data_IF_929400956159
#
_entry.id   IF_929400956159
#
_cell.length_a   1.000
_cell.length_b   1.000
_cell.length_c   1.000
_cell.angle_alpha   90.00
_cell.angle_beta   90.00
_cell.angle_gamma   90.00
#
_symmetry.space_group_name_H-M   'P 1'
#
loop_
_entity.id
_entity.type
_entity.pdbx_description
1 polymer ?
#
# COMPACT_ATOMS: atom_id res chain seq x y z
N UNK A 1 -26.93 -6.26 10.56
CA UNK A 1 -26.51 -7.08 9.57
C UNK A 1 -25.04 -7.95 9.22
N UNK A 2 -25.21 -8.68 8.32
CA UNK A 2 -24.66 -9.54 7.94
C UNK A 2 -23.05 -9.77 6.99
N UNK A 3 -22.20 -9.70 7.23
CA UNK A 3 -20.79 -9.17 6.48
C UNK A 3 -20.22 -10.70 5.91
N UNK A 4 -20.24 -11.00 4.94
CA UNK A 4 -19.09 -11.77 4.59
C UNK A 4 -17.63 -11.17 3.86
N UNK A 5 -16.53 -11.80 4.88
CA UNK A 5 -15.37 -10.90 4.38
C UNK A 5 -14.05 -12.07 4.85
N UNK A 6 -13.18 -11.91 3.69
CA UNK A 6 -11.71 -12.56 3.87
C UNK A 6 -10.85 -11.65 4.40
N UNK A 7 -11.30 -10.83 5.27
CA UNK A 7 -10.04 -9.72 6.42
C UNK A 7 -9.81 -10.56 7.17
N UNK A 8 -8.48 -10.89 7.63
CA UNK A 8 -7.99 -11.56 8.67
C UNK A 8 -8.31 -10.49 9.82
N UNK A 9 -8.98 -11.10 10.72
CA UNK A 9 -8.88 -10.31 11.98
C UNK A 9 -9.82 -9.19 12.42
N UNK A 10 -10.86 -9.46 11.08
CA UNK A 10 -12.07 -8.11 11.37
C UNK A 10 -13.01 -8.42 12.59
N UNK A 11 -13.33 -8.07 12.99
CA UNK A 11 -14.06 -7.57 14.21
C UNK A 11 -15.77 -8.80 14.00
N UNK A 12 -15.42 -9.93 14.52
CA UNK A 12 -16.62 -10.41 14.89
C UNK A 12 -18.20 -10.14 14.61
N UNK A 13 -18.02 -8.85 15.90
CA UNK A 13 -19.20 -8.08 16.16
C UNK A 13 -18.59 -6.62 16.19
N UNK A 14 -19.25 -5.77 15.29
CA UNK A 14 -18.99 -4.76 14.80
C UNK A 14 -19.87 -3.45 14.79
N UNK A 15 -19.52 -2.11 14.52
CA UNK A 15 -20.30 -0.71 14.84
C UNK A 15 -19.80 0.08 13.75
N UNK A 16 -20.77 0.52 13.02
CA UNK A 16 -19.90 1.88 12.17
C UNK A 16 -19.92 3.16 13.31
N UNK A 17 -19.52 3.83 12.44
CA UNK A 17 -19.46 5.56 12.97
C UNK A 17 -21.01 6.14 13.06
N UNK A 18 -22.19 5.28 12.33
CA UNK A 18 -23.57 6.13 12.40
C UNK A 18 -24.03 5.44 12.93
N UNK A 19 -24.04 4.43 13.91
CA UNK A 19 -24.29 3.66 15.28
C UNK A 19 -24.70 2.24 14.20
N UNK A 20 -24.72 1.90 12.77
CA UNK A 20 -25.12 0.67 12.22
C UNK A 20 -24.29 -0.71 12.92
N UNK A 21 -25.06 -1.58 13.17
CA UNK A 21 -24.99 -2.74 13.99
C UNK A 21 -24.38 -4.00 13.10
N UNK A 22 -23.29 -4.83 13.22
CA UNK A 22 -23.67 -6.36 12.72
C UNK A 22 -22.82 -7.43 13.04
N UNK A 23 -22.77 -7.99 12.34
CA UNK A 23 -21.98 -9.57 12.41
C UNK A 23 -21.06 -9.68 11.03
N UNK A 24 -19.86 -9.84 11.14
CA UNK A 24 -19.19 -10.49 10.46
C UNK A 24 -18.81 -11.97 10.20
N UNK A 25 -18.24 -12.73 9.30
CA UNK A 25 -18.13 -14.37 8.44
C UNK A 25 -16.80 -13.97 8.31
N UNK A 26 -15.31 -14.39 8.49
CA UNK A 26 -14.33 -14.74 8.21
C UNK A 26 -14.59 -15.85 6.61
N UNK A 27 -14.14 -16.05 6.27
CA UNK A 27 -14.14 -17.03 5.06
C UNK A 27 -13.12 -16.88 4.08
N UNK A 28 -12.56 -17.58 3.47
CA UNK A 28 -11.02 -18.05 2.36
C UNK A 28 -11.70 -18.39 1.33
N UNK A 29 -12.50 -19.46 1.09
CA UNK A 29 -13.39 -20.05 -0.14
C UNK A 29 -14.34 -19.03 -0.79
N UNK A 30 -14.28 -19.07 -2.28
CA UNK A 30 -15.52 -18.45 -2.82
C UNK A 30 -16.72 -19.28 -2.96
N UNK A 31 -16.40 -20.92 -2.68
CA UNK A 31 -17.74 -21.60 -2.46
C UNK A 31 -18.27 -21.04 -1.44
N UNK A 32 -17.59 -20.98 -0.08
CA UNK A 32 -18.72 -20.45 1.41
C UNK A 32 -18.93 -19.54 1.17
N UNK A 33 -18.25 -18.47 0.57
CA UNK A 33 -19.00 -17.07 0.04
C UNK A 33 -20.00 -17.40 -0.60
N UNK A 34 -20.39 -18.09 -1.83
CA UNK A 34 -21.30 -17.99 -2.23
C UNK A 34 -22.73 -19.21 -1.25
N UNK A 35 -22.14 -20.28 -0.89
CA UNK A 35 -22.61 -20.99 -0.19
C UNK A 35 -23.79 -20.15 1.15
N UNK A 36 -23.12 -19.11 1.81
CA UNK A 36 -23.76 -18.36 2.91
C UNK A 36 -24.07 -17.04 2.34
N UNK A 37 -24.11 -16.62 0.96
CA UNK A 37 -24.53 -15.54 0.21
C UNK A 37 -25.61 -15.05 0.34
N UNK A 38 -26.93 -15.95 0.64
CA UNK A 38 -28.39 -15.94 0.91
C UNK A 38 -28.81 -15.31 2.42
N UNK A 39 -27.39 -15.92 2.84
CA UNK A 39 -27.79 -14.67 4.72
C UNK A 39 -27.16 -13.47 4.49
N UNK A 40 -26.32 -13.42 3.84
CA UNK A 40 -25.70 -11.53 4.43
C UNK A 40 -25.84 -10.80 3.41
N UNK A 41 -25.93 -9.68 4.11
CA UNK A 41 -25.98 -8.31 3.59
C UNK A 41 -24.97 -8.13 2.45
N UNK A 42 -23.73 -8.41 2.69
CA UNK A 42 -22.72 -7.78 1.61
C UNK A 42 -21.44 -8.67 2.17
N UNK A 43 -20.44 -8.39 1.06
CA UNK A 43 -19.51 -8.93 0.75
C UNK A 43 -17.77 -8.36 0.71
N UNK A 44 -17.47 -8.16 1.54
CA UNK A 44 -16.07 -7.48 1.24
C UNK A 44 -15.15 -7.86 1.49
N UNK A 45 -14.28 -8.44 0.36
CA UNK A 45 -12.90 -8.58 -0.08
C UNK A 45 -11.91 -7.72 0.04
N UNK A 46 -11.22 -8.63 0.63
CA UNK A 46 -9.47 -7.43 0.87
C UNK A 46 -8.62 -7.62 0.37
N UNK A 47 -7.67 -7.42 -0.33
CA UNK A 47 -5.87 -7.37 -1.01
C UNK A 47 -6.46 -8.54 -1.60
N UNK A 48 -7.54 -9.43 -1.99
CA UNK A 48 -7.15 -10.37 -3.07
C UNK A 48 -8.58 -10.53 -4.42
N UNK A 49 -7.40 -10.19 -5.58
CA UNK A 49 -8.03 -9.65 -6.85
C UNK A 49 -8.70 -11.28 -6.86
N UNK A 50 -7.73 -12.49 -6.72
CA UNK A 50 -8.64 -14.00 -7.14
C UNK A 50 -9.40 -14.31 -6.81
N UNK A 51 -10.05 -14.01 -5.33
CA UNK A 51 -11.01 -14.26 -4.77
C UNK A 51 -12.18 -13.42 -5.46
N UNK A 52 -11.84 -12.16 -5.84
CA UNK A 52 -12.67 -11.55 -6.58
C UNK A 52 -13.03 -11.58 -7.88
N UNK A 53 -12.23 -12.25 -8.71
CA UNK A 53 -12.58 -12.89 -10.09
C UNK A 53 -13.51 -13.76 -9.61
N UNK A 54 -13.12 -14.71 -8.58
CA UNK A 54 -13.70 -16.01 -8.49
C UNK A 54 -15.04 -15.76 -8.13
N UNK A 55 -15.54 -14.90 -7.17
CA UNK A 55 -16.94 -14.47 -6.36
C UNK A 55 -18.04 -14.37 -7.92
N UNK A 56 -16.91 -12.67 -8.57
CA UNK A 56 -17.70 -12.43 -9.27
C UNK A 56 -18.34 -13.09 -10.72
N UNK A 57 -17.38 -14.07 -10.99
CA UNK A 57 -18.20 -15.51 -12.20
C UNK A 57 -18.93 -15.96 -11.36
N UNK A 58 -18.47 -16.61 -10.19
CA UNK A 58 -20.02 -17.53 -9.29
C UNK A 58 -21.01 -16.70 -9.59
N UNK A 59 -21.25 -15.59 -9.09
CA UNK A 59 -22.26 -14.60 -9.11
C UNK A 59 -23.04 -14.27 -10.64
N UNK A 60 -22.02 -14.68 -11.72
CA UNK A 60 -22.53 -14.62 -13.22
C UNK A 60 -23.11 -15.89 -13.33
N UNK A 61 -22.88 -17.23 -12.87
CA UNK A 61 -23.10 -18.54 -13.04
C UNK A 61 -24.73 -18.30 -12.49
N UNK A 62 -24.35 -18.02 -10.83
CA UNK A 62 -25.41 -17.88 -9.42
C UNK A 62 -26.23 -16.65 -9.71
N UNK A 63 -26.86 -15.97 -10.17
CA UNK A 63 -26.91 -14.81 -10.56
C UNK A 63 -28.04 -14.61 -9.06
N UNK A 64 -29.13 -15.43 -8.29
CA UNK A 64 -29.94 -15.17 -7.19
C UNK A 64 -29.26 -15.42 -5.72
N UNK A 65 -28.14 -16.08 -6.32
CA UNK A 65 -26.77 -15.44 -4.78
C UNK A 65 -25.95 -14.25 -4.43
N UNK A 66 -25.95 -13.60 -6.08
CA UNK A 66 -25.40 -12.20 -5.85
C UNK A 66 -25.63 -11.06 -4.45
N UNK A 67 -24.74 -10.97 -4.36
CA UNK A 67 -25.22 -9.45 -3.01
C UNK A 67 -24.17 -8.89 -3.51
N UNK A 68 -24.33 -7.80 -2.85
CA UNK A 68 -23.31 -6.32 -3.45
C UNK A 68 -21.77 -7.22 -2.83
N UNK A 69 -21.03 -6.50 -3.64
CA UNK A 69 -19.13 -6.61 -3.61
C UNK A 69 -18.54 -5.46 -3.27
N UNK A 70 -17.89 -5.03 -2.14
CA UNK A 70 -16.92 -4.19 -1.73
C UNK A 70 -15.96 -4.51 -1.64
N UNK A 71 -14.48 -3.85 -2.49
CA UNK A 71 -13.00 -4.35 -2.61
C UNK A 71 -12.68 -3.72 -1.85
N UNK A 72 -11.84 -3.91 -1.04
CA UNK A 72 -10.77 -3.32 -0.35
C UNK A 72 -9.37 -3.58 -0.80
N UNK A 73 -8.50 -2.14 -0.73
CA UNK A 73 -7.07 -2.62 -1.83
C UNK A 73 -7.05 -3.99 -2.88
N UNK A 74 -7.25 -3.03 -4.03
CA UNK A 74 -7.49 -3.96 -5.15
C UNK A 74 -5.33 -3.31 -5.30
N UNK A 75 -5.15 -4.21 -6.16
CA UNK A 75 -3.67 -4.26 -6.53
C UNK A 75 -3.33 -4.93 -7.56
N UNK A 76 -3.50 -4.27 -9.20
CA UNK A 76 -3.39 -4.57 -9.92
C UNK A 76 -2.18 -3.94 -10.85
N UNK A 77 -1.31 -4.88 -11.56
CA UNK A 77 -0.49 -4.19 -12.54
C UNK A 77 -0.84 -3.76 -14.44
N UNK A 78 0.00 -2.96 -14.27
CA UNK A 78 0.00 -2.22 -15.85
C UNK A 78 -0.12 -3.43 -16.87
N UNK A 79 -0.87 -4.11 -18.18
CA UNK A 79 -0.68 -4.82 -18.85
C UNK A 79 0.41 -4.89 -19.67
N UNK A 80 1.63 -4.73 -19.72
CA UNK A 80 2.34 -4.15 -20.46
C UNK A 80 2.33 -5.44 -21.94
N UNK A 81 2.45 -6.82 -21.63
CA UNK A 81 2.44 -7.67 -22.62
C UNK A 81 1.31 -8.07 -23.19
N UNK A 82 1.57 -8.60 -24.69
CA UNK A 82 0.15 -9.31 -25.09
C UNK A 82 -1.47 -10.08 -24.58
N UNK A 83 -0.08 -11.17 -23.78
CA UNK A 83 -0.78 -12.23 -23.30
C UNK A 83 -1.78 -11.47 -21.78
N UNK A 84 -0.84 -10.38 -21.28
CA UNK A 84 -1.78 -9.12 -20.12
C UNK A 84 -2.77 -8.61 -20.48
N UNK A 85 -2.58 -8.07 -22.11
CA UNK A 85 -3.45 -7.16 -22.54
C UNK A 85 -4.50 -8.20 -22.85
N UNK A 86 -4.40 -9.43 -23.21
CA UNK A 86 -5.55 -10.44 -23.77
C UNK A 86 -6.67 -10.63 -22.18
N UNK A 87 -5.72 -11.13 -21.96
CA UNK A 87 -5.89 -11.32 -20.17
C UNK A 87 -7.41 -9.86 -19.63
N UNK A 88 -6.33 -8.85 -19.73
CA UNK A 88 -7.10 -7.69 -19.20
C UNK A 88 -8.21 -7.69 -20.12
N UNK A 89 -8.68 -8.09 -20.79
CA UNK A 89 -9.93 -7.88 -21.43
C UNK A 89 -11.17 -8.64 -20.49
N UNK A 90 -10.70 -9.88 -20.14
CA UNK A 90 -11.53 -10.49 -19.20
C UNK A 90 -11.69 -10.08 -17.79
N UNK A 91 -10.52 -9.68 -17.46
CA UNK A 91 -10.54 -8.73 -16.01
C UNK A 91 -11.23 -7.91 -15.80
N UNK A 92 -11.24 -6.86 -16.81
CA UNK A 92 -11.93 -5.69 -17.28
C UNK A 92 -13.71 -5.90 -17.41
N UNK A 93 -14.14 -6.89 -17.83
CA UNK A 93 -15.63 -7.71 -17.55
C UNK A 93 -15.87 -8.15 -16.08
N UNK A 94 -15.02 -8.67 -15.31
CA UNK A 94 -14.92 -8.93 -13.94
C UNK A 94 -15.02 -8.08 -13.09
N UNK A 95 -14.12 -7.18 -13.01
CA UNK A 95 -13.81 -6.09 -12.13
C UNK A 95 -15.24 -4.84 -12.51
N UNK A 96 -15.58 -4.33 -13.73
CA UNK A 96 -16.26 -3.91 -13.83
C UNK A 96 -17.48 -4.14 -12.92
N UNK A 97 -18.06 -5.63 -12.52
CA UNK A 97 -19.38 -6.14 -12.24
C UNK A 97 -19.06 -5.85 -10.60
N UNK A 98 -17.98 -5.40 -9.68
CA UNK A 98 -18.04 -4.68 -8.28
C UNK A 98 -18.40 -4.12 -8.21
N UNK A 99 -19.34 -3.95 -7.11
CA UNK A 99 -20.08 -2.62 -6.80
C UNK A 99 -19.15 -1.81 -6.15
N UNK A 100 -18.31 -1.63 -5.72
CA UNK A 100 -17.20 -0.26 -5.12
C UNK A 100 -16.24 -1.12 -4.72
N UNK A 101 -14.83 0.03 -4.62
CA UNK A 101 -13.44 -0.30 -4.67
C UNK A 101 -12.98 1.03 -3.63
N UNK A 102 -12.58 0.31 -2.76
CA UNK A 102 -11.83 1.10 -1.88
C UNK A 102 -10.74 1.29 -1.94
N UNK A 103 -10.04 2.23 -1.78
CA UNK A 103 -8.44 2.51 -2.20
C UNK A 103 -7.30 2.84 -1.63
N UNK A 104 -6.12 2.96 -1.33
CA UNK A 104 -5.12 3.82 -0.66
C UNK A 104 -4.54 4.81 -1.45
N UNK A 105 -5.05 5.64 -2.74
CA UNK A 105 -4.23 6.66 -3.46
C UNK A 105 -5.70 7.21 -4.16
N UNK A 106 -5.15 8.45 -4.58
CA UNK A 106 -6.16 9.21 -5.52
C UNK A 106 -6.07 9.21 -6.57
N UNK A 107 -4.80 8.51 -7.50
CA UNK A 107 -5.04 8.63 -8.72
C UNK A 107 -5.52 7.17 -9.56
N UNK A 108 -6.40 7.37 -9.96
CA UNK A 108 -7.48 5.96 -10.44
C UNK A 108 -7.29 5.43 -11.46
N UNK A 109 -6.82 7.00 -12.67
CA UNK A 109 -6.85 6.94 -14.11
C UNK A 109 -6.38 5.28 -14.40
N UNK A 110 -5.30 4.76 -13.81
CA UNK A 110 -4.77 3.26 -14.12
C UNK A 110 -6.08 2.12 -14.25
N UNK A 111 -7.01 2.80 -13.62
CA UNK A 111 -7.72 1.55 -12.91
C UNK A 111 -8.73 1.25 -13.84
N UNK A 112 -8.95 2.88 -13.95
CA UNK A 112 -9.86 2.85 -15.09
C UNK A 112 -10.01 2.86 -16.47
N UNK A 113 -8.95 3.27 -16.76
CA UNK A 113 -8.17 2.90 -18.32
C UNK A 113 -7.75 1.23 -18.67
N UNK A 114 -7.61 0.80 -18.11
CA UNK A 114 -6.67 -0.65 -18.39
C UNK A 114 -8.04 -1.53 -17.88
N UNK A 115 -8.21 -1.50 -16.56
CA UNK A 115 -9.45 -2.53 -16.21
C UNK A 115 -11.22 -1.60 -16.33
N UNK A 116 -11.02 -0.91 -16.84
CA UNK A 116 -12.67 -0.39 -16.86
C UNK A 116 -13.45 -0.47 -15.71
N UNK A 117 -13.04 -0.37 -14.42
CA UNK A 117 -13.66 0.34 -13.35
C UNK A 117 -13.94 1.70 -13.06
N UNK A 118 -15.47 2.43 -13.06
CA UNK A 118 -15.64 3.34 -13.10
C UNK A 118 -15.10 4.44 -12.07
N UNK A 119 -14.82 5.15 -12.21
CA UNK A 119 -14.42 5.87 -11.49
C UNK A 119 -15.27 6.32 -9.73
N UNK A 120 -16.92 6.68 -10.12
CA UNK A 120 -17.75 6.86 -9.17
C UNK A 120 -17.77 5.62 -8.47
N UNK A 121 -17.37 4.31 -8.64
CA UNK A 121 -17.18 3.14 -7.96
C UNK A 121 -16.36 3.18 -6.70
N UNK A 122 -15.15 4.30 -7.21
CA UNK A 122 -13.68 4.03 -6.57
C UNK A 122 -14.11 5.13 -5.59
N UNK A 123 -13.35 4.76 -4.16
CA UNK A 123 -13.02 5.76 -3.00
C UNK A 123 -11.50 5.90 -2.64
N UNK A 124 -11.20 6.73 -2.23
CA UNK A 124 -9.98 6.88 -1.49
C UNK A 124 -10.00 6.81 -0.15
N UNK A 125 -9.56 5.71 0.81
CA UNK A 125 -9.66 5.47 2.28
C UNK A 125 -7.76 5.54 2.44
N UNK A 126 -7.67 6.27 3.90
CA UNK A 126 -6.02 6.57 4.19
C UNK A 126 -5.61 4.73 4.74
N UNK A 127 -4.66 4.91 4.45
CA UNK A 127 -4.05 3.69 4.94
C UNK A 127 -3.43 3.69 6.50
N UNK A 128 -3.15 2.51 6.83
CA UNK A 128 -2.52 2.08 8.30
C UNK A 128 -1.05 2.12 8.40
N UNK A 129 -0.79 2.71 10.03
CA UNK A 129 0.65 2.12 10.34
C UNK A 129 0.91 0.55 10.48
N UNK A 130 1.14 -0.15 10.16
CA UNK A 130 1.58 -1.49 10.18
C UNK A 130 2.28 -2.00 12.05
N UNK A 131 3.04 -0.88 12.16
CA UNK A 131 3.60 -1.14 13.64
C UNK A 131 2.84 -0.71 14.62
N UNK A 132 1.59 0.34 14.35
CA UNK A 132 1.23 0.96 15.04
C UNK A 132 0.37 0.41 16.37
N UNK A 133 0.29 0.02 17.33
CA UNK A 133 -0.17 -0.92 18.81
C UNK A 133 0.02 -2.38 18.51
N UNK A 134 1.25 -2.65 17.50
CA UNK A 134 1.43 -4.25 17.40
C UNK A 134 3.39 -4.14 17.98
N UNK A 135 3.91 -3.10 18.05
CA UNK A 135 5.30 -3.02 17.85
C UNK A 135 6.00 -1.75 18.85
N UNK A 136 6.74 -2.13 19.86
CA UNK A 136 7.58 -0.75 20.69
C UNK A 136 8.54 -0.78 19.53
N UNK A 137 8.75 1.09 19.55
CA UNK A 137 9.42 1.63 18.67
C UNK A 137 9.99 2.86 19.10
N UNK A 138 10.78 3.72 19.16
CA UNK A 138 11.57 4.71 19.29
C UNK A 138 11.22 5.69 18.21
N UNK A 139 10.78 7.07 18.32
CA UNK A 139 10.35 8.43 17.78
C UNK A 139 11.74 9.20 17.73
N UNK A 140 12.62 9.04 17.20
CA UNK A 140 13.89 9.51 16.99
C UNK A 140 13.99 10.17 15.57
N UNK A 141 14.25 11.72 15.11
CA UNK A 141 14.40 12.18 13.66
C UNK A 141 15.97 11.99 12.94
N UNK A 142 16.43 11.48 14.41
CA UNK A 142 17.84 11.58 14.18
C UNK A 142 18.77 10.28 13.67
N UNK A 143 19.49 9.74 13.55
CA UNK A 143 20.46 8.49 13.17
C UNK A 143 21.58 8.51 12.09
N UNK A 144 22.27 7.54 12.10
CA UNK A 144 23.69 7.23 11.49
C UNK A 144 23.83 6.74 9.59
N UNK A 145 22.81 6.86 9.34
CA UNK A 145 22.66 6.44 7.99
C UNK A 145 21.46 6.80 7.08
N UNK A 146 21.83 6.93 5.95
CA UNK A 146 20.37 6.91 4.75
C UNK A 146 20.08 5.13 4.39
N UNK A 147 18.76 4.89 4.80
CA UNK A 147 17.83 3.66 4.77
C UNK A 147 17.20 3.44 3.73
N UNK A 148 17.41 2.35 3.01
CA UNK A 148 16.70 2.06 1.60
C UNK A 148 15.94 0.81 1.73
N UNK A 149 14.63 0.19 2.04
CA UNK A 149 14.26 -1.08 1.65
C UNK A 149 13.11 -1.04 1.57
N UNK A 150 12.68 -2.41 1.60
CA UNK A 150 10.80 -2.89 1.00
C UNK A 150 11.27 -3.50 -0.23
N UNK A 151 10.04 -4.49 -0.48
CA UNK A 151 9.70 -5.61 -1.53
C UNK A 151 9.46 -5.18 -2.85
N UNK A 152 8.33 -4.22 -2.56
CA UNK A 152 7.52 -4.12 -3.54
C UNK A 152 7.53 -3.39 -4.83
N UNK A 153 7.91 -3.19 -5.55
CA UNK A 153 8.55 -1.95 -7.37
C UNK A 153 9.51 -1.05 -6.53
N UNK A 154 10.66 -1.79 -5.55
CA UNK A 154 11.44 -0.65 -5.29
C UNK A 154 12.60 -0.89 -6.69
N UNK A 155 12.38 0.41 -6.47
CA UNK A 155 14.18 0.56 -7.84
C UNK A 155 15.57 0.70 -7.04
N UNK A 156 15.97 -0.23 -6.66
CA UNK A 156 17.42 -0.22 -6.09
C UNK A 156 18.20 0.28 -6.79
N UNK A 157 18.19 0.25 -8.39
CA UNK A 157 19.33 0.84 -9.20
C UNK A 157 19.38 1.76 -9.13
N UNK A 158 18.48 2.79 -9.20
CA UNK A 158 18.56 4.19 -8.90
C UNK A 158 18.63 4.60 -7.54
N UNK A 159 18.54 3.93 -6.12
CA UNK A 159 19.27 4.58 -5.33
C UNK A 159 20.77 4.17 -5.26
N UNK A 160 21.18 2.68 -5.52
CA UNK A 160 22.78 2.66 -5.81
C UNK A 160 23.37 3.71 -6.59
N UNK A 161 22.69 4.01 -7.55
CA UNK A 161 23.59 5.33 -8.50
C UNK A 161 23.06 6.90 -8.02
N UNK A 162 22.34 7.26 -7.59
CA UNK A 162 22.33 7.84 -6.46
C UNK A 162 23.37 8.28 -5.29
N UNK A 163 23.71 7.25 -4.24
CA UNK A 163 24.66 6.89 -3.59
C UNK A 163 25.99 6.56 -4.00
N UNK A 164 26.42 6.59 -5.31
CA UNK A 164 27.24 6.91 -6.26
C UNK A 164 27.90 8.11 -6.40
N UNK A 165 27.50 9.13 -6.00
CA UNK A 165 27.14 10.34 -6.36
C UNK A 165 27.79 11.08 -5.06
N UNK A 166 27.12 10.09 -3.74
CA UNK A 166 27.15 10.99 -2.44
C UNK A 166 28.24 9.96 -1.32
N UNK A 167 29.34 9.63 -2.14
CA UNK A 167 30.56 8.98 -1.46
C UNK A 167 30.51 9.49 -0.03
N UNK A 168 30.67 10.51 0.57
CA UNK A 168 30.57 10.60 1.70
C UNK A 168 29.76 10.63 2.90
N UNK A 169 28.48 10.21 2.49
CA UNK A 169 27.31 9.98 3.01
C UNK A 169 27.06 8.56 3.20
N UNK A 170 26.94 8.26 4.85
CA UNK A 170 26.65 6.80 5.18
C UNK A 170 24.84 6.24 4.25
N UNK A 171 24.94 5.07 4.02
CA UNK A 171 23.79 4.14 3.58
C UNK A 171 23.82 2.85 3.74
N UNK A 172 22.47 2.59 3.84
CA UNK A 172 22.13 0.66 4.26
C UNK A 172 21.21 0.23 3.27
N UNK A 173 21.00 -1.06 3.04
CA UNK A 173 19.81 -1.63 2.76
C UNK A 173 19.81 -3.12 3.87
N UNK A 174 18.76 -3.56 4.07
CA UNK A 174 18.58 -5.03 4.90
C UNK A 174 19.16 -6.05 3.79
N UNK A 175 19.72 -7.22 3.81
CA UNK A 175 20.30 -8.21 2.82
C UNK A 175 19.01 -8.33 1.91
N UNK A 176 20.03 -8.93 0.57
CA UNK A 176 18.62 -8.73 -0.14
C UNK A 176 18.06 -9.81 -0.36
N UNK A 177 16.92 -9.91 -0.15
CA UNK A 177 15.88 -11.34 -0.86
C UNK A 177 15.85 -10.93 -2.39
N UNK A 178 16.60 -11.43 -3.16
CA UNK A 178 15.84 -11.53 -4.50
C UNK A 178 15.10 -12.32 -5.05
N UNK A 179 14.49 -13.02 -4.39
CA UNK A 179 13.35 -13.82 -4.90
C UNK A 179 12.31 -13.38 -4.31
N UNK A 180 12.04 -12.76 -3.35
CA UNK A 180 11.11 -11.69 -2.78
C UNK A 180 11.34 -10.30 -3.91
N UNK A 181 12.36 -9.86 -4.39
CA UNK A 181 12.26 -8.75 -5.57
C UNK A 181 11.64 -9.32 -6.22
N UNK A 182 12.26 -10.32 -7.27
CA UNK A 182 11.73 -11.03 -8.16
C UNK A 182 10.09 -11.16 -8.07
N UNK A 183 9.29 -11.65 -6.75
CA UNK A 183 7.94 -12.07 -7.23
C UNK A 183 7.02 -10.47 -6.96
N UNK A 184 7.83 -9.42 -6.39
CA UNK A 184 7.15 -8.11 -6.30
C UNK A 184 7.81 -7.44 -7.27
N UNK A 185 8.55 -7.31 -7.99
CA UNK A 185 9.31 -6.75 -9.34
C UNK A 185 9.65 -5.82 -8.78
N UNK A 186 10.77 -5.81 -8.14
CA UNK A 186 11.82 -4.62 -7.94
C UNK A 186 13.10 -4.91 -8.46
N UNK A 187 13.42 -3.52 -8.75
CA UNK A 187 14.65 -3.67 -10.02
C UNK A 187 16.05 -3.45 -9.14
N UNK A 188 16.79 -4.40 -8.65
CA UNK A 188 18.33 -4.75 -8.22
C UNK A 188 19.12 -5.27 -9.32
N UNK A 189 19.77 -4.78 -9.96
CA UNK A 189 20.29 -5.75 -11.15
C UNK A 189 22.01 -5.00 -11.36
N UNK A 190 22.15 -4.48 -9.92
CA UNK A 190 23.91 -4.42 -9.35
C UNK A 190 24.33 -6.00 -8.41
N UNK A 191 25.55 -6.20 -9.08
CA UNK A 191 26.20 -7.23 -8.18
C UNK A 191 26.40 -6.41 -6.66
N UNK A 192 26.05 -7.79 -5.81
CA UNK A 192 26.46 -7.23 -4.24
C UNK A 192 27.89 -6.62 -3.89
N UNK A 193 28.81 -7.01 -4.75
CA UNK A 193 30.39 -6.97 -4.49
C UNK A 193 30.37 -5.57 -5.26
N UNK A 194 30.20 -4.83 -6.44
CA UNK A 194 29.88 -3.89 -6.39
C UNK A 194 28.94 -3.03 -6.14
N UNK A 195 28.66 -2.74 -4.90
CA UNK A 195 27.25 -1.77 -5.04
C UNK A 195 28.39 -0.41 -4.25
N UNK A 196 28.15 0.58 -4.26
CA UNK A 196 28.72 2.20 -3.96
C UNK A 196 29.31 1.88 -2.07
N UNK A 197 30.77 2.06 -2.04
CA UNK A 197 31.73 1.73 -1.10
C UNK A 197 30.75 2.60 0.27
N UNK A 198 29.94 2.85 0.19
CA UNK A 198 29.64 4.27 1.32
C UNK A 198 28.07 3.33 1.21
N UNK A 199 27.22 2.33 0.94
CA UNK A 199 26.49 1.35 0.87
C UNK A 199 26.71 -0.14 1.81
N UNK A 200 26.25 -0.19 2.85
CA UNK A 200 26.23 -1.31 3.87
C UNK A 200 25.39 -2.13 4.15
N UNK A 201 25.15 -3.20 4.24
CA UNK A 201 24.48 -4.57 4.09
C UNK A 201 23.84 -4.48 5.41
N UNK A 202 23.06 -4.45 6.06
CA UNK A 202 22.64 -4.64 7.61
C UNK A 202 22.02 -5.63 7.86
N UNK A 203 22.93 -6.67 8.55
CA UNK A 203 22.17 -8.02 8.95
C UNK A 203 20.45 -7.62 9.73
N UNK A 204 19.65 -8.64 8.97
CA UNK A 204 18.55 -8.47 9.36
C UNK A 204 17.89 -10.05 9.74
N UNK A 205 16.68 -10.46 9.83
CA UNK A 205 16.12 -11.37 10.02
C UNK A 205 15.25 -12.21 9.35
N UNK A 206 14.73 -10.65 8.54
CA UNK A 206 13.02 -10.09 7.68
C UNK A 206 12.36 -10.15 8.77
N UNK A 207 12.68 -10.02 9.78
CA UNK A 207 11.24 -9.94 11.40
C UNK A 207 10.71 -8.24 11.07
N UNK A 208 10.00 -8.10 11.24
CA UNK A 208 9.12 -6.64 11.62
C UNK A 208 9.95 -5.82 13.09
N UNK A 209 10.69 -6.52 14.10
CA UNK A 209 11.71 -6.11 14.53
C UNK A 209 12.62 -5.51 14.10
N UNK A 210 13.47 -6.43 13.86
CA UNK A 210 14.96 -6.20 12.76
C UNK A 210 14.41 -4.87 11.76
N UNK A 211 13.48 -5.26 11.57
CA UNK A 211 12.90 -3.77 10.69
C UNK A 211 12.54 -2.29 10.87
N UNK A 212 12.11 -2.42 12.97
CA UNK A 212 11.90 -1.36 13.40
C UNK A 212 13.47 -1.40 13.82
N UNK A 213 13.86 -1.97 14.62
CA UNK A 213 15.62 -1.96 14.79
C UNK A 213 16.17 -0.86 13.84
N UNK A 214 16.79 -1.18 12.49
CA UNK A 214 17.10 -1.01 11.57
C UNK A 214 16.48 0.64 10.91
N UNK A 215 15.47 0.92 10.97
CA UNK A 215 14.75 2.15 10.76
C UNK A 215 14.93 3.03 11.96
N UNK A 216 15.03 3.08 12.87
CA UNK A 216 15.50 3.56 14.20
C UNK A 216 16.75 4.41 14.01
N UNK A 217 17.74 3.50 13.61
CA UNK A 217 19.09 4.12 12.85
C UNK A 217 19.26 4.66 12.19
N UNK A 218 18.31 4.78 11.53
CA UNK A 218 18.19 5.48 10.29
C UNK A 218 18.19 7.00 9.98
N UNK A 219 18.80 8.01 9.47
CA UNK A 219 18.56 9.46 9.47
C UNK A 219 17.55 10.01 8.73
N UNK A 220 17.66 9.11 7.62
CA UNK A 220 16.62 9.80 6.22
C UNK A 220 15.91 7.98 5.60
N UNK A 221 15.26 7.91 5.08
CA UNK A 221 13.96 6.52 4.81
C UNK A 221 14.15 6.87 3.33
N UNK A 222 14.46 6.41 2.54
CA UNK A 222 14.59 6.69 1.37
C UNK A 222 13.76 5.31 0.48
N UNK A 223 12.48 5.74 -0.24
CA UNK A 223 11.75 4.70 -0.98
C UNK A 223 11.77 5.05 -2.62
N UNK A 224 12.86 4.86 -3.24
CA UNK A 224 12.75 4.85 -4.53
C UNK A 224 11.53 3.96 -4.80
N UNK A 225 10.88 4.18 -6.18
CA UNK A 225 9.62 3.37 -6.48
C UNK A 225 9.33 3.35 -8.36
N UNK A 226 9.70 2.46 -8.81
CA UNK A 226 9.07 2.18 -10.09
C UNK A 226 8.22 3.16 -10.52
N UNK A 227 8.44 3.87 -12.04
CA UNK A 227 7.36 5.16 -12.67
C UNK A 227 6.13 3.58 -13.39
N UNK A 228 5.97 2.44 -13.78
CA UNK A 228 5.76 1.75 -14.85
C UNK A 228 4.02 1.27 -13.59
N UNK A 229 3.86 1.79 -12.60
CA UNK A 229 2.82 1.68 -11.95
C UNK A 229 1.48 2.30 -12.07
N UNK A 230 -0.04 1.37 -11.82
CA UNK A 230 -1.02 1.93 -12.13
C UNK A 230 -1.69 2.16 -10.03
N UNK A 231 -0.83 1.28 -8.99
CA UNK A 231 -1.47 0.94 -7.76
C UNK A 231 -0.30 1.30 -7.05
N UNK A 232 -0.20 1.79 -5.64
CA UNK A 232 0.80 2.21 -4.72
C UNK A 232 1.65 1.24 -4.28
N UNK A 233 2.78 1.93 -4.30
CA UNK A 233 3.82 1.07 -4.01
C UNK A 233 4.60 1.44 -2.37
N UNK A 234 4.69 0.78 -1.20
CA UNK A 234 5.48 0.93 -0.18
C UNK A 234 4.80 2.58 0.92
N UNK A 235 3.24 1.81 0.90
CA UNK A 235 2.37 3.00 1.07
C UNK A 235 2.82 2.90 3.22
N UNK A 236 2.67 1.10 3.62
CA UNK A 236 3.04 0.72 4.91
C UNK A 236 4.74 1.17 5.92
N UNK A 237 5.17 1.27 4.27
CA UNK A 237 6.65 1.57 4.76
C UNK A 237 6.91 3.22 4.84
N UNK A 238 6.57 3.78 4.31
CA UNK A 238 6.82 5.43 4.68
C UNK A 238 5.79 5.53 5.91
N UNK A 239 4.47 5.07 6.31
CA UNK A 239 4.01 5.41 7.10
C UNK A 239 4.90 4.51 8.54
N UNK A 240 4.93 3.61 8.88
CA UNK A 240 6.08 3.04 9.42
C UNK A 240 7.14 4.02 9.91
N UNK A 241 7.83 4.48 8.91
CA UNK A 241 9.17 5.44 8.83
C UNK A 241 8.84 6.78 9.84
N UNK A 242 7.80 7.22 8.46
CA UNK A 242 6.77 8.74 9.56
C UNK A 242 6.77 8.03 11.24
N UNK A 243 5.72 7.51 11.51
CA UNK A 243 5.63 7.25 12.48
C UNK A 243 6.48 7.16 13.63
N UNK A 244 8.00 6.46 13.69
CA UNK A 244 9.36 6.81 14.16
C UNK A 244 9.62 7.98 13.97
N UNK A 245 8.91 9.25 13.60
CA UNK A 245 9.63 10.15 13.66
C UNK A 245 10.70 10.38 12.18
N UNK A 246 11.04 9.47 10.91
CA UNK A 246 12.15 9.61 9.99
C UNK A 246 11.70 10.57 9.06
N UNK A 247 12.08 11.34 8.37
CA UNK A 247 12.22 12.17 6.74
C UNK A 247 12.03 10.80 6.04
N UNK A 248 11.01 10.99 5.01
CA UNK A 248 10.69 10.31 4.11
C UNK A 248 11.14 10.82 2.65
N UNK A 249 12.00 10.46 1.92
CA UNK A 249 11.93 10.99 0.37
C UNK A 249 11.78 9.22 -0.43
N UNK A 250 10.42 9.90 -1.28
CA UNK A 250 9.51 8.49 -1.97
C UNK A 250 9.45 9.34 -3.42
N UNK A 251 9.79 8.03 -4.28
CA UNK A 251 9.00 8.25 -5.60
C UNK A 251 7.97 8.97 -6.18
N UNK A 252 7.54 9.76 -6.47
CA UNK A 252 6.54 10.21 -7.03
C UNK A 252 5.18 9.53 -7.68
N UNK A 253 4.46 9.45 -7.62
CA UNK A 253 3.19 8.11 -8.35
C UNK A 253 1.87 8.39 -7.18
N UNK A 254 1.24 7.36 -7.47
CA UNK A 254 0.20 6.46 -6.94
C UNK A 254 0.17 6.18 -5.53
N UNK A 255 -0.40 6.85 -4.60
CA UNK A 255 -0.17 6.30 -3.16
C UNK A 255 1.04 7.50 -3.00
N UNK A 256 1.82 8.54 -3.24
CA UNK A 256 2.89 9.26 -2.71
C UNK A 256 2.14 10.65 -2.84
N UNK A 257 2.52 10.82 -4.26
CA UNK A 257 2.36 12.29 -4.68
C UNK A 257 0.82 12.97 -4.53
N UNK A 258 0.01 11.93 -5.21
CA UNK A 258 -1.04 12.18 -5.11
C UNK A 258 -2.06 12.47 -3.63
N UNK A 259 -1.52 12.05 -2.66
CA UNK A 259 -1.86 11.61 -1.07
C UNK A 259 -1.03 12.78 -0.19
N UNK A 260 -0.15 12.64 -0.23
CA UNK A 260 1.23 13.56 0.43
C UNK A 260 1.43 14.64 0.02
N UNK A 261 1.89 15.47 0.73
CA UNK A 261 2.09 17.14 0.69
C UNK A 261 3.82 17.38 1.04
N UNK A 262 3.00 17.99 2.75
CA UNK A 262 4.79 18.03 3.26
C UNK A 262 4.83 17.15 4.36
N UNK A 263 4.54 16.06 4.23
CA UNK A 263 4.85 15.04 4.62
C UNK A 263 5.78 13.79 4.63
N UNK A 264 6.66 14.23 2.99
CA UNK A 264 7.74 13.49 2.51
C UNK A 264 8.00 14.37 1.55
N UNK A 265 9.34 13.96 1.19
CA UNK A 265 9.72 14.77 -0.21
C UNK A 265 10.05 14.46 -1.13
N UNK A 266 9.66 14.70 -2.16
CA UNK A 266 9.25 13.92 -3.72
C UNK A 266 9.88 14.02 -4.64
N UNK A 267 10.68 13.24 -5.30
CA UNK A 267 11.36 13.15 -6.79
C UNK A 267 11.04 12.32 -7.56
N UNK A 268 11.25 12.10 -8.83
CA UNK A 268 10.65 12.24 -10.15
C UNK A 268 11.28 10.31 -9.21
N UNK A 269 10.26 9.76 -10.22
CA UNK A 269 10.94 7.83 -10.62
C UNK A 269 12.02 8.38 -11.07
N UNK A 270 12.87 6.95 -10.84
CA UNK A 270 14.13 6.63 -11.88
C UNK A 270 14.75 7.64 -12.58
N UNK A 271 14.84 8.66 -11.41
CA UNK A 271 16.01 10.13 -11.70
C UNK A 271 17.18 9.63 -10.35
N UNK A 272 18.22 8.78 -10.40
CA UNK A 272 18.97 9.35 -9.78
C UNK A 272 19.98 10.32 -9.43
N UNK A 273 19.78 11.41 -10.08
CA UNK A 273 20.24 12.99 -10.03
C UNK A 273 19.18 13.59 -9.09
N UNK A 274 18.22 13.66 -9.49
CA UNK A 274 17.30 14.45 -8.09
C UNK A 274 16.69 13.57 -7.17
N UNK A 275 17.05 12.29 -6.83
CA UNK A 275 17.20 11.23 -6.01
C UNK A 275 18.41 11.65 -4.72
N UNK A 276 19.91 11.98 -5.58
CA UNK A 276 21.22 12.63 -5.15
C UNK A 276 21.01 14.01 -4.24
N UNK A 277 20.51 14.90 -5.23
CA UNK A 277 20.17 16.55 -4.98
C UNK A 277 19.01 16.42 -3.36
N UNK A 278 18.23 15.65 -3.74
CA UNK A 278 17.27 15.55 -2.40
C UNK A 278 17.56 14.88 -1.06
N UNK A 279 18.51 13.69 -1.12
CA UNK A 279 19.13 13.08 0.05
C UNK A 279 20.30 13.76 0.36
N UNK A 280 21.47 14.74 -0.37
CA UNK A 280 22.04 15.90 -0.15
C UNK A 280 21.24 16.95 0.86
N UNK A 281 20.49 17.20 0.15
CA UNK A 281 19.65 18.98 0.88
C UNK A 281 18.76 18.23 2.15
N UNK A 282 18.41 16.98 2.32
CA UNK A 282 17.67 16.59 3.26
C UNK A 282 18.40 16.56 4.85
N UNK A 283 19.94 15.84 3.88
CA UNK A 283 20.84 15.70 5.58
C UNK A 283 21.56 16.51 5.40
N UNK A 284 22.00 17.46 4.74
CA UNK A 284 22.35 18.86 5.47
C UNK A 284 21.60 19.69 6.01
N UNK A 285 20.75 20.12 5.68
CA UNK A 285 19.66 21.26 5.91
C UNK A 285 18.86 20.63 6.86
N UNK A 286 18.65 20.45 8.90
CA UNK A 286 18.31 20.22 9.64
C UNK A 286 16.74 20.64 10.02
N UNK A 287 17.04 21.82 9.67
CA UNK A 287 15.44 22.64 9.31
C UNK A 287 14.22 21.97 8.58
N UNK A 288 14.53 21.77 7.26
CA UNK A 288 13.98 20.80 6.19
C UNK A 288 13.49 19.42 6.87
N UNK A 289 14.50 18.64 7.20
CA UNK A 289 14.37 16.90 8.04
C UNK A 289 13.50 17.10 8.92
N UNK A 290 13.71 18.24 9.83
CA UNK A 290 12.94 18.11 10.92
C UNK A 290 11.40 18.44 10.88
N UNK A 291 11.24 19.44 9.95
CA UNK A 291 10.09 19.77 9.55
C UNK A 291 8.84 18.72 8.72
N UNK A 292 9.86 17.78 7.81
CA UNK A 292 9.21 16.99 7.35
C UNK A 292 9.11 15.70 8.11
N UNK A 293 10.25 15.36 8.67
CA UNK A 293 10.15 14.06 9.65
C UNK A 293 8.77 14.65 10.87
N UNK A 294 8.24 15.80 11.37
CA UNK A 294 7.17 15.85 12.49
C UNK A 294 5.83 15.97 11.73
N UNK A 295 5.96 16.46 10.07
CA UNK A 295 4.72 16.46 9.42
C UNK A 295 4.09 15.00 9.24
N UNK A 296 5.26 14.19 8.89
CA UNK A 296 5.28 12.84 8.50
C UNK A 296 4.69 11.95 9.95
N UNK A 297 5.09 12.22 11.00
CA UNK A 297 4.78 11.50 11.99
C UNK A 297 3.14 11.94 12.33
N UNK A 298 2.77 13.05 12.67
CA UNK A 298 1.68 13.37 12.43
C UNK A 298 0.23 13.12 11.43
N UNK A 299 1.07 13.19 10.13
CA UNK A 299 -0.08 12.07 9.29
C UNK A 299 0.09 10.54 9.55
N UNK A 300 0.88 10.33 9.85
CA UNK A 300 1.21 8.49 10.02
C UNK A 300 0.20 8.05 11.69
N UNK A 301 0.16 9.13 12.43
CA UNK A 301 -0.70 8.76 13.59
C UNK A 301 -2.03 9.45 13.52
N UNK A 302 -2.16 10.04 12.71
CA UNK A 302 -3.60 10.42 12.20
C UNK A 302 -4.58 9.14 11.06
N UNK A 303 -3.33 8.64 10.56
CA UNK A 303 -3.81 7.42 9.26
C UNK A 303 -3.96 6.30 10.57
N UNK A 304 -3.64 6.47 11.91
CA UNK A 304 -3.97 5.10 13.05
C UNK A 304 -3.33 3.99 12.94
N UNK A 305 -3.68 2.94 13.21
CA UNK A 305 -3.37 1.21 12.74
C UNK A 305 -4.69 0.32 12.34
N UNK A 306 -4.52 -0.69 12.59
CA UNK A 306 -5.28 -1.78 12.32
C UNK A 306 -6.86 -1.59 12.75
N UNK A 307 -7.18 -0.96 13.77
CA UNK A 307 -8.44 -1.01 14.23
C UNK A 307 -8.73 0.27 13.28
N UNK A 308 -8.46 1.41 13.20
CA UNK A 308 -8.94 2.34 12.48
C UNK A 308 -9.19 2.28 11.25
N UNK A 309 -8.47 1.66 9.84
CA UNK A 309 -8.61 1.00 8.97
C UNK A 309 -9.49 -0.05 8.76
N UNK A 310 -9.98 -1.15 9.80
CA UNK A 310 -11.49 -1.87 9.54
C UNK A 310 -12.51 -1.19 9.98
N UNK A 311 -12.14 0.54 10.85
CA UNK A 311 -14.01 1.24 11.02
C UNK A 311 -13.56 2.12 9.59
N UNK A 312 -12.63 2.32 8.92
CA UNK A 312 -12.95 3.15 7.60
C UNK A 312 -13.18 2.64 6.83
N UNK A 313 -12.68 1.07 6.58
CA UNK A 313 -13.67 0.26 5.51
C UNK A 313 -15.18 -0.48 5.72
N UNK A 314 -15.30 -0.19 7.19
CA UNK A 314 -16.86 -0.47 7.24
C UNK A 314 -17.65 0.25 7.01
N UNK A 315 -17.39 1.24 7.55
CA UNK A 315 -18.42 2.46 7.40
C UNK A 315 -18.38 2.84 6.39
N UNK A 316 -17.66 2.75 4.94
CA UNK A 316 -17.48 2.78 3.49
C UNK A 316 -18.41 1.44 3.10
N UNK A 317 -17.92 0.43 3.51
CA UNK A 317 -18.97 -0.80 3.04
C UNK A 317 -20.16 -0.82 2.94
N UNK A 318 -20.53 -0.02 4.35
CA UNK A 318 -22.06 0.09 5.30
C UNK A 318 -22.92 0.98 4.52
N UNK A 319 -22.22 2.30 3.77
CA UNK A 319 -22.28 3.58 3.10
C UNK A 319 -22.90 2.75 2.16
N UNK A 320 -21.97 2.37 1.23
CA UNK A 320 -22.13 2.06 -0.03
C UNK A 320 -23.44 1.14 -0.58
N UNK A 321 -23.82 0.41 0.72
CA UNK A 321 -25.07 -0.67 1.14
C UNK A 321 -26.27 0.51 1.25
N UNK A 322 -26.45 1.09 1.77
CA UNK A 322 -27.38 1.91 2.28
C UNK A 322 -27.35 3.04 1.08
N UNK A 323 -27.06 3.92 0.52
CA UNK A 323 -26.89 4.39 -0.58
C UNK A 323 -27.27 3.53 -1.80
N UNK A 324 -27.45 2.26 -2.22
CA UNK A 324 -27.69 1.53 -3.18
C UNK A 324 -29.19 0.63 -2.81
N UNK A 325 -29.63 0.85 -1.35
CA UNK A 325 -30.84 0.36 -0.90
C UNK A 325 -31.52 1.43 -1.16
N UNK A 326 -31.27 2.57 -0.69
CA UNK A 326 -32.19 3.70 -1.18
C UNK A 326 -32.51 4.20 -2.67
N UNK A 327 -31.61 3.85 -3.09
CA UNK A 327 -32.06 3.94 -5.34
C UNK A 327 -32.69 3.01 -5.63
N UNK A 328 -32.93 1.58 -5.32
CA UNK A 328 -33.75 0.53 -5.39
C UNK A 328 -34.94 0.58 -4.89
N UNK A 329 -35.32 1.51 -3.87
CA UNK A 329 -36.83 1.73 -3.03
C UNK A 329 -37.65 3.18 -3.74
#
# INVERSE_FOLDING_TARGET
>A
MLILTNFDRFPEQWKTTSGVTGQAIILKSAWDFLRLSWKCDLVLVNCDVSLTYRLVLLYFLFPLFRRPIVVNDVVLRRPTHWKSRLTAGIKRFLLSRVDHYSVHFKTFDGLTKYFGIPADRISYLPFKANIRYRYQYKVDPDGEYILCFGRSERDYDTFFASMSKLADLPAAIPQPDFAGFAIHSSRFTWPVEALPPNVHLLDDDGSPEALIGITEKARLVVLPILSARICPSGIGTYLNSMLMGKCVIVSSGPGSSDVLTSEALMVPPEDPVALADMIRRAWDDNDLRLRVAEAGRKYAEACGGEPELFQRVLDRAVEVLTVRRGAEA
#
